data_IF_173540183391
#
_entry.id   IF_173540183391
#
_cell.length_a   1.000
_cell.length_b   1.000
_cell.length_c   1.000
_cell.angle_alpha   90.00
_cell.angle_beta   90.00
_cell.angle_gamma   90.00
#
_symmetry.space_group_name_H-M   'P 1'
#
loop_
_entity.id
_entity.type
_entity.pdbx_description
1 polymer ?
#
# COMPACT_ATOMS: atom_id res chain seq x y z
N UNK A 1 -12.35 4.61 -5.86
CA UNK A 1 -13.45 4.50 -4.57
C UNK A 1 -12.75 4.07 -3.15
N UNK A 2 -13.17 4.25 -2.27
CA UNK A 2 -12.13 3.69 -1.22
C UNK A 2 -13.08 3.74 0.46
N UNK A 3 -12.67 2.15 0.81
CA UNK A 3 -13.69 1.56 1.27
C UNK A 3 -13.07 1.19 2.91
N UNK A 4 -13.53 2.37 3.98
CA UNK A 4 -13.27 1.36 5.31
C UNK A 4 -13.54 0.22 5.91
N UNK A 5 -13.22 -0.79 6.08
CA UNK A 5 -13.56 -1.82 6.37
C UNK A 5 -13.59 -2.07 8.23
N UNK A 6 -14.60 -2.40 8.38
CA UNK A 6 -14.93 -3.09 10.17
C UNK A 6 -15.21 -4.24 10.55
N UNK A 7 -14.08 -4.62 11.08
CA UNK A 7 -14.55 -5.70 11.83
C UNK A 7 -15.13 -5.87 13.44
N UNK A 8 -15.31 -7.04 14.03
CA UNK A 8 -15.59 -7.09 15.35
C UNK A 8 -14.33 -7.56 15.50
N UNK A 9 -14.13 -7.47 17.11
CA UNK A 9 -12.79 -7.65 17.64
C UNK A 9 -12.27 -9.15 17.36
N UNK A 10 -13.49 -10.36 17.21
CA UNK A 10 -13.15 -11.70 17.31
C UNK A 10 -11.94 -11.75 16.16
N UNK A 11 -12.30 -10.85 15.25
CA UNK A 11 -10.80 -11.02 13.99
C UNK A 11 -9.81 -10.35 13.78
N UNK A 12 -9.52 -10.21 15.53
CA UNK A 12 -8.24 -9.25 15.44
C UNK A 12 -6.68 -10.18 16.14
N UNK A 13 -7.28 -11.47 16.08
CA UNK A 13 -6.31 -12.32 15.92
C UNK A 13 -5.73 -12.91 14.76
N UNK A 14 -6.70 -12.79 13.33
CA UNK A 14 -6.19 -13.09 12.30
C UNK A 14 -4.58 -12.38 11.72
N UNK A 15 -4.27 -13.61 10.83
CA UNK A 15 -2.50 -12.88 10.42
C UNK A 15 -2.96 -12.06 9.58
N UNK A 16 -3.17 -12.16 8.97
CA UNK A 16 -4.14 -10.69 7.88
C UNK A 16 -5.32 -10.50 7.61
N UNK A 17 -5.34 -9.28 8.44
CA UNK A 17 -7.14 -8.11 8.10
C UNK A 17 -6.83 -6.81 7.70
N UNK A 18 -7.73 -7.52 6.40
CA UNK A 18 -7.46 -5.65 5.59
C UNK A 18 -8.43 -5.06 6.10
N UNK A 19 -7.83 -4.03 6.09
CA UNK A 19 -8.60 -2.61 6.86
C UNK A 19 -9.58 -1.55 5.97
N UNK A 20 -8.47 -1.04 4.80
CA UNK A 20 -8.90 -0.08 3.81
C UNK A 20 -8.53 -0.50 2.45
N UNK A 21 -9.35 -0.42 1.95
CA UNK A 21 -9.45 -0.61 0.27
C UNK A 21 -9.86 0.38 -0.41
N UNK A 22 -8.84 0.48 -1.39
CA UNK A 22 -9.22 1.22 -2.09
C UNK A 22 -9.19 0.92 -3.76
N UNK A 23 -10.10 0.96 -4.99
CA UNK A 23 -9.94 0.39 -6.08
C UNK A 23 -10.25 2.14 -7.20
N UNK A 24 -9.08 1.79 -7.97
CA UNK A 24 -8.82 3.03 -8.75
C UNK A 24 -9.62 4.31 -8.19
N UNK A 25 -8.97 4.37 -7.24
CA UNK A 25 -9.16 5.96 -6.45
C UNK A 25 -7.97 7.11 -6.98
N UNK A 26 -8.67 7.92 -7.28
CA UNK A 26 -7.67 9.25 -7.67
C UNK A 26 -6.96 9.84 -6.41
N UNK A 27 -5.98 9.47 -6.48
CA UNK A 27 -5.47 9.93 -4.84
C UNK A 27 -5.18 11.37 -4.65
N UNK A 28 -5.83 12.04 -3.59
CA UNK A 28 -5.39 13.52 -2.96
C UNK A 28 -3.98 13.54 -2.22
N UNK A 29 -3.60 14.51 -1.82
CA UNK A 29 -2.39 14.61 -0.88
C UNK A 29 -2.71 14.53 -0.20
N UNK A 30 -2.10 13.95 0.81
CA UNK A 30 -1.47 13.04 2.28
C UNK A 30 -0.61 13.29 2.71
N UNK A 31 -0.70 13.77 4.38
CA UNK A 31 0.60 14.13 5.07
C UNK A 31 0.10 13.06 6.63
N UNK A 32 1.14 12.51 7.05
CA UNK A 32 1.08 11.46 8.20
C UNK A 32 2.42 11.76 9.12
N UNK A 33 2.86 13.01 9.83
CA UNK A 33 4.13 13.50 10.47
C UNK A 33 4.00 11.54 11.47
N UNK A 34 3.02 11.55 12.06
CA UNK A 34 3.10 10.42 12.75
C UNK A 34 3.05 8.60 12.22
N UNK A 35 2.57 8.59 11.03
CA UNK A 35 2.25 7.56 10.30
C UNK A 35 1.16 7.43 9.97
N UNK A 36 0.97 6.13 9.82
CA UNK A 36 -0.34 5.64 9.71
C UNK A 36 -0.74 4.16 10.79
N UNK A 37 -1.59 3.98 11.56
CA UNK A 37 -1.25 2.73 12.44
C UNK A 37 -1.42 0.92 11.59
N UNK A 38 -1.50 1.16 10.03
CA UNK A 38 -1.45 -0.43 9.44
C UNK A 38 -0.66 -0.09 8.73
N UNK A 39 -0.74 -1.16 7.78
CA UNK A 39 0.72 -1.40 6.63
C UNK A 39 -0.16 -0.76 5.52
N UNK A 40 0.23 -0.31 4.84
CA UNK A 40 -0.05 0.47 3.61
C UNK A 40 0.57 -0.07 2.29
N UNK A 41 -0.23 -1.10 1.20
CA UNK A 41 0.45 -0.97 -0.10
C UNK A 41 -0.47 -0.21 -0.99
N UNK A 42 0.14 0.16 -2.27
CA UNK A 42 -0.01 1.08 -3.11
C UNK A 42 0.50 0.61 -4.55
N UNK A 43 -0.56 0.12 -5.56
CA UNK A 43 -0.38 -0.19 -6.85
C UNK A 43 -0.29 0.99 -7.62
N UNK A 44 0.08 1.62 -8.30
CA UNK A 44 0.34 2.53 -9.55
C UNK A 44 -0.51 2.32 -10.50
N UNK A 45 -1.60 3.12 -11.02
CA UNK A 45 -2.58 2.03 -11.90
C UNK A 45 -2.65 2.94 -13.06
N UNK A 46 -2.08 4.44 -12.90
CA UNK A 46 -2.37 5.52 -14.21
C UNK A 46 -1.42 6.75 -13.25
N UNK A 47 -0.46 7.48 -14.20
CA UNK A 47 0.36 8.31 -13.61
C UNK A 47 1.46 8.64 -12.84
N UNK A 48 1.86 9.45 -12.30
CA UNK A 48 2.89 9.08 -11.29
C UNK A 48 2.60 9.72 -9.90
N UNK A 49 2.96 9.56 -8.98
CA UNK A 49 2.91 9.63 -7.95
C UNK A 49 4.42 9.99 -6.73
N UNK A 50 4.57 11.06 -5.73
CA UNK A 50 5.83 11.38 -5.07
C UNK A 50 4.98 11.00 -3.38
N UNK A 51 6.31 10.13 -3.14
CA UNK A 51 6.61 9.70 -1.84
C UNK A 51 7.16 10.30 -1.07
N UNK A 52 7.22 10.70 0.13
CA UNK A 52 8.16 11.09 1.19
C UNK A 52 8.34 10.56 2.04
N UNK A 53 9.17 9.29 2.35
CA UNK A 53 9.02 8.08 3.46
C UNK A 53 10.36 8.59 4.38
N UNK A 54 9.84 8.72 5.88
CA UNK A 54 11.19 9.03 6.64
C UNK A 54 11.85 9.71 6.01
N UNK A 55 11.28 10.84 5.45
CA UNK A 55 12.63 11.55 4.40
C UNK A 55 13.04 11.74 3.40
N UNK A 56 12.66 10.53 3.21
CA UNK A 56 13.26 10.09 1.51
C UNK A 56 12.06 9.92 0.53
N UNK A 57 12.43 10.51 -0.52
CA UNK A 57 11.70 10.97 -1.68
C UNK A 57 11.41 9.56 -2.36
N UNK A 58 10.87 9.45 -2.81
CA UNK A 58 10.19 7.71 -3.91
C UNK A 58 9.24 8.39 -5.12
N UNK A 59 9.52 7.96 -6.28
CA UNK A 59 8.38 8.34 -7.19
C UNK A 59 7.91 6.92 -7.34
N UNK A 60 6.27 6.22 -7.75
CA UNK A 60 5.99 5.43 -8.07
C UNK A 60 5.14 5.72 -9.83
N UNK A 61 4.84 4.70 -10.73
CA UNK A 61 4.94 4.87 -11.46
C UNK A 61 3.98 3.56 -11.97
N UNK A 62 3.18 3.74 -12.94
CA UNK A 62 1.91 2.96 -13.62
C UNK A 62 3.09 1.17 -13.48
N UNK A 63 2.07 0.87 -13.23
CA UNK A 63 2.95 -0.86 -12.71
C UNK A 63 3.62 -1.35 -11.37
N UNK A 64 4.15 -0.49 -11.04
CA UNK A 64 4.65 -0.27 -9.61
C UNK A 64 4.04 -0.18 -8.31
N UNK A 65 4.90 -0.81 -7.27
CA UNK A 65 3.82 -1.08 -6.07
C UNK A 65 5.30 -0.03 -4.89
N UNK A 66 3.87 0.42 -3.79
CA UNK A 66 4.71 0.75 -2.85
C UNK A 66 4.49 0.34 -1.33
N UNK A 67 5.22 0.07 -0.40
CA UNK A 67 5.07 -0.28 0.81
C UNK A 67 5.22 0.93 1.68
N UNK A 68 4.21 0.76 2.93
CA UNK A 68 4.35 1.67 4.09
C UNK A 68 4.66 0.54 5.18
N UNK A 69 5.57 0.66 5.96
CA UNK A 69 5.42 0.00 7.67
C UNK A 69 4.74 0.90 8.38
N UNK A 70 4.00 0.33 9.24
CA UNK A 70 3.06 1.14 10.87
C UNK A 70 4.04 2.23 10.79
N UNK A 71 3.11 3.30 11.51
CA UNK A 71 4.14 4.36 12.20
C UNK A 71 5.21 4.77 11.36
N UNK A 72 5.45 5.23 10.41
CA UNK A 72 6.47 5.67 9.66
C UNK A 72 5.90 6.99 8.93
N UNK A 73 6.64 8.26 9.31
CA UNK A 73 6.05 9.63 8.63
C UNK A 73 6.41 9.39 7.87
N UNK A 74 4.87 9.88 6.91
CA UNK A 74 5.19 9.98 5.57
C UNK A 74 4.32 11.12 4.92
N UNK A 75 4.51 11.37 3.83
CA UNK A 75 3.74 12.21 2.76
C UNK A 75 3.50 11.82 1.66
N UNK A 76 2.12 11.55 0.58
CA UNK A 76 2.35 11.65 -0.70
C UNK A 76 1.58 12.82 -1.62
N UNK A 77 1.81 12.86 -2.63
CA UNK A 77 0.89 13.16 -4.17
C UNK A 77 0.72 13.14 -5.36
N UNK A 78 -0.07 13.33 -5.89
CA UNK A 78 0.41 13.26 -7.07
C UNK A 78 1.20 13.66 -8.02
N UNK A 79 1.92 13.68 -9.20
CA UNK A 79 3.28 14.41 -9.93
C UNK A 79 2.14 14.86 -10.91
N UNK A 80 1.28 13.97 -11.54
CA UNK A 80 0.50 14.14 -12.55
C UNK A 80 -1.29 14.18 -12.08
N UNK A 81 -1.80 14.62 -12.35
CA UNK A 81 -3.09 15.08 -12.36
C UNK A 81 -4.20 14.13 -12.35
N UNK A 82 -3.55 13.22 -13.12
CA UNK A 82 -4.73 11.37 -13.19
C UNK A 82 -4.21 10.18 -12.36
N UNK A 83 -2.99 10.68 -11.26
CA UNK A 83 -2.60 9.61 -10.50
C UNK A 83 -3.47 8.80 -9.73
N UNK A 84 -3.64 7.46 -10.29
CA UNK A 84 -4.47 6.51 -10.26
C UNK A 84 -3.66 5.36 -9.23
N UNK A 85 -4.46 4.89 -7.98
CA UNK A 85 -4.01 3.95 -7.27
C UNK A 85 -5.02 2.52 -7.03
N UNK A 86 -4.75 1.58 -6.97
CA UNK A 86 -5.49 0.69 -5.91
C UNK A 86 -4.36 0.83 -4.61
N UNK A 87 -5.21 0.69 -2.95
CA UNK A 87 -4.44 0.76 -2.22
C UNK A 87 -5.26 -0.18 -0.96
N UNK A 88 -4.62 -0.69 -0.54
CA UNK A 88 -4.95 -1.57 0.69
C UNK A 88 -4.06 -1.65 2.27
N UNK A 89 -5.08 -1.20 3.48
CA UNK A 89 -4.59 -0.92 4.87
C UNK A 89 -4.14 -2.15 4.78
N UNK A 90 -3.40 -3.06 5.40
CA UNK A 90 -3.88 -4.33 6.23
C UNK A 90 -3.09 -4.34 7.91
N UNK A 91 -3.70 -5.00 8.82
CA UNK A 91 -2.84 -5.31 9.97
C UNK A 91 -3.13 -6.97 10.58
N UNK A 92 -2.60 -7.31 11.15
CA UNK A 92 -2.73 -8.29 11.32
C UNK A 92 -1.19 -9.17 12.43
N UNK A 93 -1.17 -10.34 13.24
CA UNK A 93 0.15 -10.66 13.86
C UNK A 93 0.92 -11.17 13.31
N UNK A 94 0.21 -11.56 12.57
CA UNK A 94 2.21 -12.00 10.94
C UNK A 94 2.28 -11.33 9.74
N UNK A 95 1.77 -9.98 9.90
CA UNK A 95 2.04 -9.40 8.60
C UNK A 95 3.42 -9.19 8.92
N UNK A 96 4.43 -8.86 9.52
CA UNK A 96 5.80 -8.98 9.59
C UNK A 96 6.27 -10.26 9.16
N UNK A 97 6.00 -11.34 9.59
CA UNK A 97 7.00 -12.39 8.93
C UNK A 97 5.90 -12.80 7.51
N UNK A 98 5.11 -12.24 7.04
CA UNK A 98 4.84 -12.49 5.80
C UNK A 98 5.55 -11.86 5.21
N UNK A 99 5.75 -10.31 5.24
CA UNK A 99 6.46 -9.57 4.75
C UNK A 99 7.85 -9.72 4.24
N UNK A 100 8.06 -10.24 5.35
CA UNK A 100 9.89 -11.08 5.46
C UNK A 100 9.98 -12.26 4.56
N UNK A 101 9.22 -13.14 4.49
CA UNK A 101 9.33 -14.29 3.64
C UNK A 101 8.95 -13.99 2.29
N UNK A 102 8.62 -12.60 1.80
CA UNK A 102 8.56 -12.03 0.42
C UNK A 102 9.33 -11.15 0.40
N UNK A 103 10.28 -11.46 1.03
CA UNK A 103 11.74 -10.23 0.88
C UNK A 103 11.42 -8.65 1.27
N UNK A 104 10.37 -8.35 1.27
CA UNK A 104 9.85 -6.90 1.77
C UNK A 104 9.83 -6.22 2.98
N UNK A 105 11.03 -6.22 3.61
CA UNK A 105 11.89 -5.76 4.74
C UNK A 105 11.49 -4.41 5.09
N UNK A 106 11.30 -3.34 3.97
CA UNK A 106 11.52 -2.12 4.38
C UNK A 106 10.36 -1.13 3.91
N UNK A 107 9.63 0.11 3.98
CA UNK A 107 8.80 0.99 3.16
C UNK A 107 9.91 1.35 1.89
N UNK A 108 8.83 1.40 0.96
CA UNK A 108 9.66 1.86 -0.61
C UNK A 108 9.32 1.41 -1.41
N UNK A 109 9.36 1.68 -2.52
CA UNK A 109 8.89 1.02 -3.97
C UNK A 109 9.45 -0.19 -4.24
N UNK A 110 8.29 -1.21 -4.73
CA UNK A 110 8.89 -2.32 -5.32
C UNK A 110 9.05 -2.33 -6.73
N UNK A 111 9.72 -2.96 -7.31
CA UNK A 111 9.10 -3.67 -8.82
C UNK A 111 9.09 -5.14 -9.26
N UNK A 112 8.14 -5.60 -9.46
CA UNK A 112 8.07 -7.37 -9.75
C UNK A 112 8.39 -7.39 -11.58
N UNK A 113 9.70 -7.92 -11.17
CA UNK A 113 10.42 -8.55 -12.82
C UNK A 113 9.79 -8.87 -13.98
N UNK A 114 8.64 -9.06 -13.45
CA UNK A 114 7.55 -9.92 -14.61
C UNK A 114 6.13 -9.63 -14.07
N UNK A 115 5.61 -7.82 -14.66
CA UNK A 115 4.72 -7.15 -13.82
C UNK A 115 3.32 -8.13 -14.20
N UNK A 116 3.49 -8.48 -15.21
CA UNK A 116 2.04 -9.86 -16.04
C UNK A 116 1.55 -11.16 -14.37
N UNK A 117 2.89 -11.36 -14.26
CA UNK A 117 2.35 -12.70 -12.75
C UNK A 117 1.63 -11.58 -11.57
N UNK A 118 2.30 -10.69 -11.11
CA UNK A 118 1.60 -9.99 -9.81
C UNK A 118 -0.07 -10.15 -9.77
N UNK A 119 -0.69 -9.20 -10.87
CA UNK A 119 -1.74 -9.02 -10.89
C UNK A 119 -2.73 -10.51 -11.34
N UNK A 120 -2.64 -11.48 -11.51
CA UNK A 120 -3.08 -12.68 -11.99
C UNK A 120 -2.92 -13.39 -11.04
N UNK A 121 -2.23 -13.11 -10.00
CA UNK A 121 -1.69 -13.99 -8.72
C UNK A 121 -2.51 -13.51 -7.65
N UNK A 122 -3.22 -11.97 -7.97
CA UNK A 122 -4.13 -11.25 -7.03
C UNK A 122 -5.75 -11.43 -7.47
N UNK A 123 -5.78 -11.82 -8.93
CA UNK A 123 -7.11 -12.32 -9.35
C UNK A 123 -7.48 -13.92 -9.12
N UNK A 124 -6.41 -14.58 -8.77
CA UNK A 124 -6.66 -15.80 -8.64
C UNK A 124 -7.17 -15.82 -6.67
N UNK A 125 -6.64 -14.87 -6.16
CA UNK A 125 -7.05 -14.62 -4.63
C UNK A 125 -8.33 -14.35 -4.28
N UNK A 126 -8.92 -13.86 -5.19
CA UNK A 126 -10.02 -13.23 -4.65
C UNK A 126 -11.32 -13.89 -5.15
#
# INVERSE_FOLDING_TARGET
MLYNLHYSNKYNFLPLLPKLLGVNHLQEPVQRPHGFPVFQWFYCVKGQGEFIINGQRSIISKGQGLLIYPHIPHSYKGLTSDWTVHLIGFGGNACTEILQTLHMLESGVYHFSNSDIFPTHIENLL
#
